data_IF_825355232939
#
_entry.id   IF_825355232939
#
_cell.length_a   1.000
_cell.length_b   1.000
_cell.length_c   1.000
_cell.angle_alpha   90.00
_cell.angle_beta   90.00
_cell.angle_gamma   90.00
#
_symmetry.space_group_name_H-M   'P 1'
#
loop_
_entity.id
_entity.type
_entity.pdbx_description
1 polymer ?
#
# COMPACT_ATOMS: atom_id res chain seq x y z
N UNK A 1 -7.94 6.32 -14.38
CA UNK A 1 -6.64 6.31 -13.48
C UNK A 1 -6.51 6.52 -12.08
N UNK A 2 -6.49 5.59 -10.67
CA UNK A 2 -6.53 6.18 -9.66
C UNK A 2 -5.45 6.26 -8.84
N UNK A 3 -4.68 7.21 -8.29
CA UNK A 3 -3.12 6.91 -7.68
C UNK A 3 -3.63 7.54 -6.24
N UNK A 4 -2.92 6.73 -5.32
CA UNK A 4 -2.84 7.16 -4.02
C UNK A 4 -1.46 7.14 -3.09
N UNK A 5 -0.53 7.79 -2.65
CA UNK A 5 0.70 7.77 -2.01
C UNK A 5 0.78 7.05 -0.71
N UNK A 6 1.27 5.96 -0.30
CA UNK A 6 1.50 5.53 0.91
C UNK A 6 1.80 6.12 2.10
N UNK A 7 1.54 5.84 2.93
CA UNK A 7 1.75 7.21 4.18
C UNK A 7 0.84 8.02 4.28
N UNK A 8 0.11 8.65 3.02
CA UNK A 8 -0.92 9.59 3.48
C UNK A 8 -2.67 9.00 3.88
N UNK A 9 -3.20 10.11 3.89
CA UNK A 9 -4.74 9.37 4.49
C UNK A 9 -5.23 8.61 3.32
N UNK A 10 -5.73 7.07 3.80
CA UNK A 10 -6.51 6.46 2.55
C UNK A 10 -7.83 7.14 2.00
N UNK A 11 -7.52 7.00 1.04
CA UNK A 11 -8.83 7.23 0.07
C UNK A 11 -9.60 6.12 -0.23
N UNK A 12 -10.92 6.38 -0.16
CA UNK A 12 -12.27 5.28 0.08
C UNK A 12 -12.15 4.18 -1.03
N UNK A 13 -11.50 4.36 -1.87
CA UNK A 13 -11.12 3.37 -3.05
C UNK A 13 -10.03 2.11 -2.61
N UNK A 14 -9.38 3.01 -1.65
CA UNK A 14 -8.26 2.40 -0.77
C UNK A 14 -8.34 1.67 0.29
N UNK A 15 -9.16 2.13 1.03
CA UNK A 15 -9.80 1.52 2.01
C UNK A 15 -10.71 0.25 1.52
N UNK A 16 -11.25 0.00 0.35
CA UNK A 16 -11.53 -0.90 -0.51
C UNK A 16 -10.98 -1.96 -0.75
N UNK A 17 -9.56 -1.54 -0.47
CA UNK A 17 -8.92 -2.69 -1.49
C UNK A 17 -8.54 -3.43 -0.40
N UNK A 18 -7.95 -2.12 0.27
CA UNK A 18 -7.83 -3.24 2.23
C UNK A 18 -8.88 -3.60 2.74
N UNK A 19 -9.89 -4.04 2.77
CA UNK A 19 -11.23 -4.41 3.22
C UNK A 19 -11.59 -5.51 2.63
N UNK A 20 -10.92 -5.81 1.23
CA UNK A 20 -10.54 -6.91 0.30
C UNK A 20 -9.39 -7.66 0.02
N UNK A 21 -8.78 -7.49 1.08
CA UNK A 21 -7.41 -7.86 1.43
C UNK A 21 -6.58 -7.53 0.28
N UNK A 22 -6.22 -6.92 -0.82
CA UNK A 22 -5.87 -6.33 -1.85
C UNK A 22 -4.11 -5.35 -1.62
N UNK A 23 -4.48 -4.74 -0.13
CA UNK A 23 -3.19 -4.45 0.15
C UNK A 23 -3.59 -4.43 2.33
N UNK A 24 -2.22 -5.25 2.01
CA UNK A 24 -1.83 -5.63 3.41
C UNK A 24 -0.19 -4.84 3.92
N UNK A 25 -0.67 -4.36 5.12
CA UNK A 25 0.17 -3.49 5.47
C UNK A 25 1.31 -4.52 6.75
N UNK A 26 2.29 -4.29 6.63
CA UNK A 26 3.49 -5.00 7.13
C UNK A 26 4.20 -3.73 7.94
N UNK A 27 4.11 -3.77 9.18
CA UNK A 27 5.39 -2.92 9.45
C UNK A 27 6.35 -3.61 10.41
N UNK A 28 7.65 -3.27 9.57
CA UNK A 28 8.90 -3.77 10.53
C UNK A 28 9.15 -4.47 11.97
N UNK A 29 7.94 -3.52 12.86
CA UNK A 29 7.74 -3.80 14.18
C UNK A 29 6.77 -5.33 14.35
N UNK A 30 7.03 -6.62 14.14
CA UNK A 30 6.42 -7.69 14.32
C UNK A 30 7.05 -7.91 16.07
N UNK A 31 7.76 -7.04 16.84
CA UNK A 31 8.37 -7.48 18.11
C UNK A 31 8.36 -6.30 19.07
N UNK A 32 7.51 -5.16 18.66
CA UNK A 32 8.02 -3.82 19.58
C UNK A 32 6.48 -2.87 19.80
N UNK A 33 6.78 -1.84 20.90
CA UNK A 33 5.28 -0.52 20.91
C UNK A 33 5.88 0.08 19.72
N UNK A 34 4.50 0.30 18.84
CA UNK A 34 4.35 1.23 18.08
C UNK A 34 5.20 2.36 17.86
N UNK A 35 6.39 2.39 17.08
CA UNK A 35 7.58 3.50 17.21
C UNK A 35 7.42 4.47 15.75
N UNK A 36 6.54 5.35 15.66
CA UNK A 36 6.52 6.32 14.42
C UNK A 36 7.78 6.90 13.41
N UNK A 37 8.84 6.83 14.69
CA UNK A 37 10.45 7.48 14.05
C UNK A 37 10.25 6.54 12.57
N UNK A 38 9.97 4.98 12.26
CA UNK A 38 10.16 4.06 11.57
C UNK A 38 8.80 3.83 10.33
N UNK A 39 8.25 4.95 10.51
CA UNK A 39 7.00 4.64 9.20
C UNK A 39 7.51 4.71 7.98
N UNK A 40 8.95 5.34 8.01
CA UNK A 40 9.54 4.95 6.09
C UNK A 40 9.80 3.41 6.22
N UNK A 41 10.13 2.72 7.07
CA UNK A 41 10.42 0.85 6.84
C UNK A 41 8.62 0.24 6.79
N UNK A 42 7.94 1.11 6.46
CA UNK A 42 6.37 0.22 6.67
C UNK A 42 6.60 -0.28 5.00
N UNK A 43 5.96 -1.48 4.98
CA UNK A 43 5.70 -2.12 3.75
C UNK A 43 4.47 -2.57 3.29
N UNK A 44 3.91 -2.27 2.04
CA UNK A 44 2.32 -2.68 1.67
C UNK A 44 2.83 -3.57 0.56
N UNK A 45 1.85 -4.82 1.00
CA UNK A 45 1.65 -5.61 0.01
C UNK A 45 0.83 -5.57 -0.50
N UNK A 46 0.37 -5.27 -2.37
CA UNK A 46 -0.22 -5.12 -3.13
C UNK A 46 -0.65 -6.45 -4.03
N UNK A 47 -1.91 -7.50 -3.66
CA UNK A 47 -2.28 -8.39 -4.55
C UNK A 47 -3.13 -7.65 -5.75
N UNK A 48 -2.39 -7.56 -6.92
CA UNK A 48 -3.18 -7.43 -8.30
C UNK A 48 -3.68 -8.36 -8.45
N UNK A 49 -4.18 -8.36 -9.82
CA UNK A 49 -5.25 -9.90 -10.83
C UNK A 49 -4.33 -10.79 -11.14
N UNK A 50 -2.59 -10.43 -11.46
CA UNK A 50 -2.25 -11.22 -12.00
C UNK A 50 -0.60 -11.49 -11.31
N UNK A 51 -0.13 -10.26 -10.71
CA UNK A 51 0.89 -9.66 -9.56
C UNK A 51 0.71 -9.10 -8.28
N UNK A 52 2.07 -9.23 -7.61
CA UNK A 52 1.97 -9.30 -6.29
C UNK A 52 2.90 -7.87 -6.45
N UNK A 53 2.73 -6.62 -5.62
CA UNK A 53 3.81 -5.70 -5.70
C UNK A 53 4.14 -5.03 -4.13
N UNK A 54 5.49 -4.81 -4.08
CA UNK A 54 5.82 -4.37 -2.64
C UNK A 54 6.00 -2.85 -3.04
N UNK A 55 5.05 -2.28 -2.37
CA UNK A 55 4.85 -0.55 -1.71
C UNK A 55 6.06 -0.21 -0.34
N UNK A 56 6.05 0.73 -0.52
CA UNK A 56 7.14 1.58 1.06
C UNK A 56 6.14 2.90 1.45
N UNK A 57 6.85 3.30 2.09
CA UNK A 57 6.19 4.33 2.48
C UNK A 57 6.55 5.54 1.19
N UNK A 58 5.76 6.99 0.56
CA UNK A 58 6.15 7.52 -0.26
C UNK A 58 5.96 6.90 -1.60
N UNK A 59 5.66 5.65 -1.81
CA UNK A 59 5.66 5.43 -3.08
C UNK A 59 4.16 5.48 -3.56
N UNK A 60 4.23 5.57 -5.03
CA UNK A 60 2.61 5.69 -5.48
C UNK A 60 1.50 4.28 -5.82
N UNK A 61 0.71 4.01 -5.17
CA UNK A 61 -0.17 2.99 -5.94
C UNK A 61 -0.97 3.31 -6.89
N UNK A 62 -1.18 2.79 -8.20
CA UNK A 62 -1.97 3.42 -8.82
C UNK A 62 -2.99 1.95 -9.64
N UNK A 63 -4.08 2.26 -9.78
CA UNK A 63 -4.88 1.71 -9.62
C UNK A 63 -5.89 1.79 -11.64
N UNK A 64 -5.31 0.96 -12.92
CA UNK A 64 -5.51 1.38 -14.03
C UNK A 64 -7.12 1.13 -14.52
N UNK A 65 -7.65 1.82 -15.59
CA UNK A 65 -9.08 1.75 -15.77
C UNK A 65 -9.60 0.37 -15.99
N UNK A 66 -8.98 -0.80 -15.61
CA UNK A 66 -8.96 -2.36 -16.13
C UNK A 66 -9.06 -3.01 -14.36
N UNK A 67 -8.38 -2.56 -13.48
CA UNK A 67 -8.72 -2.44 -11.99
C UNK A 67 -7.74 -3.30 -11.64
N UNK A 68 -6.53 -3.15 -12.43
CA UNK A 68 -4.82 -3.47 -12.06
C UNK A 68 -3.97 -3.03 -11.28
N UNK A 69 -3.57 -3.00 -9.98
CA UNK A 69 -2.78 -3.07 -9.51
C UNK A 69 -1.64 -2.75 -9.94
N UNK A 70 -0.53 -1.71 -9.33
CA UNK A 70 0.58 -1.74 -9.73
C UNK A 70 1.03 -0.50 -9.17
N UNK A 71 2.58 -0.75 -8.49
CA UNK A 71 3.04 0.17 -7.29
C UNK A 71 4.34 0.87 -8.57
N UNK A 72 4.21 2.32 -8.47
CA UNK A 72 5.35 3.68 -8.67
C UNK A 72 6.74 3.63 -7.67
N UNK A 73 7.75 3.44 -8.00
CA UNK A 73 8.77 4.10 -6.65
C UNK A 73 8.95 5.76 -6.94
N UNK A 74 9.11 6.08 -5.41
CA UNK A 74 9.03 7.37 -5.34
C UNK A 74 10.37 8.02 -5.28
#
# INVERSE_FOLDING_TARGET
MKKYQFGTAWADWVWDLVGNNKIILDSPQHNGPFDHSKDSEMLFFVYGRKNIEIGHWGDTLIQDDDGNLNVEKG
#
